data_IF_723115613313
#
_entry.id   IF_723115613313
#
_cell.length_a   1.000
_cell.length_b   1.000
_cell.length_c   1.000
_cell.angle_alpha   90.00
_cell.angle_beta   90.00
_cell.angle_gamma   90.00
#
_symmetry.space_group_name_H-M   'P 1'
#
loop_
_entity.id
_entity.type
_entity.pdbx_description
1 polymer ?
#
# COMPACT_ATOMS: atom_id res chain seq x y z
N UNK A 1 50.82 32.33 -4.68
CA UNK A 1 49.76 32.46 -5.32
C UNK A 1 48.89 31.40 -5.74
N UNK A 2 48.28 30.40 -4.93
CA UNK A 2 46.81 30.26 -5.32
C UNK A 2 46.37 28.78 -3.99
N UNK A 3 45.48 29.02 -3.11
CA UNK A 3 45.06 28.67 -2.24
C UNK A 3 44.54 27.33 -2.41
N UNK A 4 44.34 26.64 -1.12
CA UNK A 4 43.33 25.40 -1.87
C UNK A 4 42.28 25.90 -1.13
N UNK A 5 40.97 25.51 -1.83
CA UNK A 5 39.95 25.67 -1.34
C UNK A 5 39.06 24.31 -0.89
N UNK A 6 39.78 23.60 -0.05
CA UNK A 6 38.67 22.19 -0.36
C UNK A 6 36.98 22.95 0.22
N UNK A 7 36.04 21.99 -0.83
CA UNK A 7 34.72 22.57 -0.34
C UNK A 7 34.34 21.21 -0.01
N UNK A 8 33.78 21.18 1.37
CA UNK A 8 32.96 20.06 1.99
C UNK A 8 31.39 20.64 1.55
N UNK A 9 30.97 19.09 0.70
CA UNK A 9 29.76 19.36 0.87
C UNK A 9 29.39 18.12 1.53
N UNK A 10 28.63 19.47 2.63
CA UNK A 10 27.15 18.66 3.75
C UNK A 10 26.14 17.90 3.08
N UNK A 11 26.13 16.48 2.78
CA UNK A 11 25.28 15.55 2.44
C UNK A 11 23.94 15.94 3.78
N UNK A 12 23.05 16.23 3.27
CA UNK A 12 21.57 16.47 4.74
C UNK A 12 21.55 15.20 4.37
N UNK A 13 21.46 14.09 5.47
CA UNK A 13 21.04 13.03 5.47
C UNK A 13 20.06 12.88 6.18
N UNK A 14 18.40 13.20 5.42
CA UNK A 14 17.23 13.07 6.10
C UNK A 14 16.96 11.63 6.44
N UNK A 15 16.77 11.75 7.75
CA UNK A 15 16.41 10.18 8.22
C UNK A 15 14.98 10.59 8.40
N UNK A 16 14.72 9.53 8.03
CA UNK A 16 12.73 9.07 7.85
C UNK A 16 13.05 8.57 9.42
N UNK A 17 11.84 9.77 10.05
CA UNK A 17 11.18 8.74 11.17
C UNK A 17 10.68 7.68 10.73
N UNK A 18 10.62 6.57 11.51
CA UNK A 18 9.95 4.89 11.14
C UNK A 18 8.71 5.69 11.81
N UNK A 19 7.54 5.29 10.77
CA UNK A 19 6.31 5.60 11.23
C UNK A 19 5.46 4.53 12.60
N UNK A 20 4.99 5.02 12.90
CA UNK A 20 4.63 4.10 14.35
C UNK A 20 3.72 3.10 14.24
N UNK A 21 3.93 2.19 13.93
CA UNK A 21 3.35 0.43 13.95
C UNK A 21 2.18 0.64 14.67
N UNK A 22 0.83 0.58 13.84
CA UNK A 22 -0.57 1.08 14.86
C UNK A 22 -1.40 -0.47 14.06
N UNK A 23 -1.47 -1.72 14.32
CA UNK A 23 -1.77 -2.82 13.50
C UNK A 23 -3.74 -3.03 14.21
N UNK A 24 -3.92 -2.94 13.08
CA UNK A 24 -5.32 -3.62 13.22
C UNK A 24 -5.75 -5.45 12.50
N UNK A 25 -6.63 -5.87 13.27
CA UNK A 25 -7.39 -6.89 12.93
C UNK A 25 -7.89 -6.83 11.37
N UNK A 26 -8.70 -5.51 10.93
CA UNK A 26 -9.15 -5.44 9.89
C UNK A 26 -8.89 -3.79 8.56
N UNK A 27 -8.52 -3.81 8.03
CA UNK A 27 -8.22 -2.45 7.17
C UNK A 27 -9.30 -2.53 5.44
N UNK A 28 -9.65 -1.15 5.42
CA UNK A 28 -10.35 -0.78 4.52
C UNK A 28 -9.70 -0.15 3.95
N UNK A 29 -9.26 -0.11 2.34
CA UNK A 29 -8.47 0.59 1.07
C UNK A 29 -9.94 1.15 0.27
N UNK A 30 -9.94 2.39 0.32
CA UNK A 30 -10.92 3.27 -0.25
C UNK A 30 -10.21 3.61 -1.40
N UNK A 31 -10.58 3.82 -2.61
CA UNK A 31 -10.72 4.30 -3.85
C UNK A 31 -11.43 5.28 -4.10
N UNK A 32 -10.51 6.24 -4.59
CA UNK A 32 -11.33 7.42 -5.19
C UNK A 32 -10.84 7.87 -6.34
N UNK A 33 -11.37 8.41 -7.55
CA UNK A 33 -11.24 8.43 -8.92
C UNK A 33 -10.90 7.43 -9.77
N UNK A 34 -10.95 7.74 -10.93
CA UNK A 34 -10.38 6.94 -11.90
C UNK A 34 -9.02 6.97 -12.16
N UNK A 35 -8.32 6.13 -12.87
CA UNK A 35 -6.72 5.32 -13.55
C UNK A 35 -6.37 6.18 -14.47
N UNK A 36 -5.42 7.30 -14.53
CA UNK A 36 -5.04 8.14 -15.38
C UNK A 36 -4.08 8.04 -15.98
N UNK A 37 -3.56 6.85 -15.67
CA UNK A 37 -2.65 5.95 -16.12
C UNK A 37 -2.73 4.61 -16.07
N UNK A 38 -1.73 3.54 -17.07
CA UNK A 38 -1.51 2.24 -16.48
C UNK A 38 -0.19 2.58 -15.69
N UNK A 39 -0.32 1.68 -15.07
CA UNK A 39 0.56 1.26 -13.65
C UNK A 39 0.85 0.19 -12.33
N UNK A 40 1.24 0.56 -11.37
CA UNK A 40 1.46 -0.56 -10.56
C UNK A 40 0.97 0.04 -8.91
N UNK A 41 0.47 -0.45 -8.28
CA UNK A 41 0.41 -0.12 -6.51
C UNK A 41 0.74 -1.04 -6.32
N UNK A 42 1.68 -1.14 -5.09
CA UNK A 42 2.12 -2.31 -4.09
C UNK A 42 1.62 -1.61 -3.17
N UNK A 43 1.17 -2.53 -2.25
CA UNK A 43 0.77 -2.33 -0.97
C UNK A 43 1.83 -3.52 -0.07
N UNK A 44 1.94 -3.58 0.94
CA UNK A 44 2.58 -3.67 1.69
C UNK A 44 1.65 -3.89 3.23
N UNK A 45 2.52 -5.44 3.46
CA UNK A 45 1.36 -5.84 5.25
C UNK A 45 2.26 -6.29 6.26
N UNK A 46 2.14 -5.82 7.40
CA UNK A 46 3.28 -6.50 8.30
C UNK A 46 2.29 -6.89 9.10
N UNK A 47 2.18 -8.25 9.19
CA UNK A 47 1.92 -8.97 10.38
C UNK A 47 2.44 -8.77 11.82
N UNK A 48 2.16 -8.94 13.09
CA UNK A 48 2.70 -8.49 14.31
C UNK A 48 3.74 -9.67 14.27
N UNK A 49 4.87 -9.35 14.71
CA UNK A 49 5.66 -10.94 14.26
C UNK A 49 6.25 -11.58 13.39
N UNK A 50 5.77 -11.15 12.64
CA UNK A 50 5.36 -11.92 10.97
C UNK A 50 6.54 -10.99 10.27
N UNK A 51 6.85 -11.61 9.00
CA UNK A 51 7.60 -10.69 7.81
C UNK A 51 7.14 -10.20 6.77
N UNK A 52 7.38 -9.03 6.44
CA UNK A 52 6.84 -8.36 5.66
C UNK A 52 5.69 -9.09 4.02
N UNK A 53 4.80 -8.78 3.87
CA UNK A 53 4.30 -9.20 2.36
C UNK A 53 4.31 -7.88 1.54
N UNK A 54 4.46 -8.29 0.48
CA UNK A 54 4.40 -7.42 -0.54
C UNK A 54 3.47 -7.42 -1.43
N UNK A 55 2.44 -7.01 -2.12
CA UNK A 55 1.41 -7.18 -2.71
C UNK A 55 1.31 -5.96 -4.09
N UNK A 56 2.11 -6.08 -5.40
CA UNK A 56 1.76 -5.87 -6.89
C UNK A 56 0.56 -6.05 -7.35
N UNK A 57 -0.13 -4.82 -7.51
CA UNK A 57 -1.51 -4.78 -8.07
C UNK A 57 -1.29 -3.98 -9.93
N UNK A 58 -1.58 -4.66 -10.73
CA UNK A 58 -1.47 -4.03 -11.53
C UNK A 58 -2.68 -3.21 -12.41
N UNK A 59 -2.54 -2.11 -12.64
CA UNK A 59 -3.78 -0.83 -13.37
C UNK A 59 -3.70 -1.07 -14.67
N UNK A 60 -4.38 -1.15 -15.41
CA UNK A 60 -4.94 -0.62 -16.39
C UNK A 60 -4.85 0.84 -17.05
N UNK A 61 -4.40 1.78 -17.77
CA UNK A 61 -5.16 3.06 -18.28
C UNK A 61 -6.43 2.83 -18.25
N UNK A 62 -7.33 4.02 -18.05
CA UNK A 62 -8.83 4.25 -18.11
C UNK A 62 -9.77 3.48 -17.04
N UNK A 63 -8.90 3.00 -15.87
CA UNK A 63 -9.53 1.82 -14.93
C UNK A 63 -10.95 2.73 -13.86
N UNK A 64 -12.25 2.32 -14.21
CA UNK A 64 -13.09 3.12 -13.62
C UNK A 64 -12.20 2.54 -11.48
N UNK A 65 -12.85 3.14 -10.27
CA UNK A 65 -12.73 2.96 -9.25
C UNK A 65 -12.74 1.97 -8.73
N UNK A 66 -14.31 1.38 -9.14
CA UNK A 66 -14.87 0.14 -8.84
C UNK A 66 -13.81 -1.16 -9.66
N UNK A 67 -13.82 -0.86 -10.64
CA UNK A 67 -12.66 -1.96 -11.15
C UNK A 67 -11.25 -2.09 -10.73
N UNK A 68 -10.74 -1.19 -10.16
CA UNK A 68 -9.72 -0.95 -9.09
C UNK A 68 -10.02 -1.32 -8.43
N UNK A 69 -10.87 -1.52 -7.22
CA UNK A 69 -11.23 -2.37 -5.87
C UNK A 69 -11.08 -3.73 -6.27
N UNK A 70 -11.96 -4.44 -7.42
CA UNK A 70 -12.16 -5.70 -7.94
C UNK A 70 -10.35 -6.22 -8.11
N UNK A 71 -9.60 -5.42 -8.56
CA UNK A 71 -8.39 -5.77 -8.77
C UNK A 71 -7.48 -5.91 -7.98
N UNK A 72 -7.73 -5.09 -7.02
CA UNK A 72 -7.00 -5.07 -6.20
C UNK A 72 -7.52 -6.20 -4.68
N UNK A 73 -8.86 -6.56 -4.57
CA UNK A 73 -9.36 -8.07 -4.42
C UNK A 73 -8.99 -9.06 -4.70
N UNK A 74 -8.75 -9.32 -5.69
CA UNK A 74 -8.43 -10.89 -6.54
C UNK A 74 -7.36 -10.95 -6.20
N UNK A 75 -6.45 -9.66 -6.79
CA UNK A 75 -4.96 -9.76 -6.43
C UNK A 75 -4.33 -10.03 -5.19
N UNK A 76 -5.13 -9.48 -4.38
CA UNK A 76 -5.11 -9.50 -2.52
C UNK A 76 -4.99 -11.26 -2.03
N UNK A 77 -6.73 -11.26 -2.61
CA UNK A 77 -7.05 -12.79 -2.22
C UNK A 77 -6.51 -14.08 -2.81
N UNK A 78 -5.67 -13.62 -4.36
CA UNK A 78 -4.81 -14.66 -5.17
C UNK A 78 -3.42 -15.09 -4.13
N UNK A 79 -3.02 -13.79 -3.30
CA UNK A 79 -1.44 -14.18 -2.47
C UNK A 79 -1.37 -14.09 -1.46
N UNK A 80 -2.85 -13.91 -0.96
CA UNK A 80 -3.36 -13.59 0.94
C UNK A 80 -3.81 -14.70 1.75
N UNK A 81 -4.71 -15.47 0.54
CA UNK A 81 -5.58 -16.83 0.68
C UNK A 81 -4.88 -17.56 2.25
N UNK A 82 -5.85 -17.73 2.71
CA UNK A 82 -5.60 -18.95 4.13
C UNK A 82 -4.85 -18.33 5.45
N UNK A 83 -4.59 -16.97 5.49
CA UNK A 83 -4.33 -16.39 6.57
C UNK A 83 -5.28 -14.75 6.62
N UNK A 84 -5.62 -14.33 5.54
CA UNK A 84 -6.52 -12.98 5.85
C UNK A 84 -7.45 -13.68 4.54
N UNK A 85 -8.87 -12.73 4.57
CA UNK A 85 -10.50 -12.36 4.15
C UNK A 85 -9.65 -10.95 3.06
N UNK A 86 -10.53 -11.14 1.56
CA UNK A 86 -10.06 -10.04 0.96
C UNK A 86 -11.78 -10.14 0.01
N UNK A 87 -12.38 -8.61 0.55
CA UNK A 87 -13.57 -8.43 -0.38
C UNK A 87 -13.65 -7.11 -0.77
N UNK A 88 -14.83 -6.81 -2.17
CA UNK A 88 -15.32 -5.48 -1.87
C UNK A 88 -16.22 -4.95 -1.10
N UNK A 89 -16.28 -3.91 -0.66
CA UNK A 89 -17.75 -3.46 -0.13
C UNK A 89 -17.99 -2.67 -0.66
N UNK A 90 -19.03 -2.36 -0.87
CA UNK A 90 -19.94 -1.09 -1.51
C UNK A 90 -19.41 -0.58 -2.86
N UNK A 91 -18.22 -0.91 -3.34
CA UNK A 91 -18.05 -0.93 -5.51
C UNK A 91 -16.77 -0.82 -4.34
N UNK A 92 -16.54 1.18 -4.20
CA UNK A 92 -14.72 1.15 -4.64
C UNK A 92 -14.22 1.26 -3.14
N UNK A 93 -14.69 0.47 -2.35
CA UNK A 93 -13.61 0.22 -1.06
C UNK A 93 -13.55 -1.59 -1.31
N UNK A 94 -12.15 -1.65 -0.77
CA UNK A 94 -11.66 -3.38 -0.12
C UNK A 94 -11.62 -3.17 1.36
N UNK A 95 -12.14 -4.45 1.75
CA UNK A 95 -11.44 -4.65 3.52
C UNK A 95 -10.50 -6.31 3.24
N UNK A 96 -9.86 -5.80 4.03
CA UNK A 96 -8.70 -6.70 4.05
C UNK A 96 -8.37 -7.00 5.60
N UNK A 97 -9.30 -8.33 6.28
CA UNK A 97 -9.60 -9.23 7.33
C UNK A 97 -8.55 -10.25 7.57
N UNK A 98 -7.88 -10.32 9.05
CA UNK A 98 -7.18 -11.31 9.06
C UNK A 98 -8.23 -12.30 9.55
N UNK A 99 -7.79 -13.64 9.37
CA UNK A 99 -8.57 -14.87 9.69
C UNK A 99 -8.22 -15.12 11.09
N UNK A 100 -8.83 -16.43 11.82
CA UNK A 100 -8.91 -16.42 13.31
C UNK A 100 -7.78 -17.43 13.63
N UNK A 101 -6.83 -16.71 14.29
CA UNK A 101 -5.53 -17.19 14.69
C UNK A 101 -4.67 -16.67 14.05
N UNK A 102 -4.77 -15.79 12.79
CA UNK A 102 -3.67 -14.75 12.46
C UNK A 102 -3.44 -13.76 13.25
N UNK A 103 -2.07 -13.32 13.12
CA UNK A 103 -1.77 -11.83 13.82
C UNK A 103 -2.47 -10.49 13.02
N UNK A 104 -2.73 -9.45 13.96
CA UNK A 104 -3.11 -8.39 13.84
C UNK A 104 -2.00 -7.85 12.61
N UNK A 105 -1.95 -6.78 11.71
CA UNK A 105 -1.25 -6.18 11.25
C UNK A 105 -1.39 -4.79 10.85
N UNK A 106 -0.39 -3.81 10.00
CA UNK A 106 0.08 -2.49 9.27
C UNK A 106 -0.56 -3.27 7.99
N UNK A 107 -1.25 -2.01 7.40
CA UNK A 107 -1.20 -1.94 5.96
C UNK A 107 -1.01 -0.72 5.60
N UNK A 108 0.10 -0.78 4.97
CA UNK A 108 0.47 0.79 3.73
C UNK A 108 0.39 0.57 2.08
N UNK A 109 0.68 1.42 1.59
CA UNK A 109 0.87 1.70 0.26
C UNK A 109 2.25 2.36 0.05
N UNK A 110 3.37 1.17 -0.31
CA UNK A 110 4.91 1.37 -0.12
C UNK A 110 5.05 2.08 -1.26
N UNK A 111 4.18 1.83 -2.74
CA UNK A 111 5.01 2.22 -3.73
C UNK A 111 3.24 2.53 -4.61
N UNK A 112 2.98 3.68 -5.73
CA UNK A 112 1.69 3.78 -6.73
C UNK A 112 2.73 4.52 -7.73
N UNK A 113 2.85 4.04 -8.66
CA UNK A 113 2.89 4.79 -9.85
C UNK A 113 1.85 5.26 -10.90
N UNK A 114 0.34 5.04 -10.96
CA UNK A 114 -0.48 5.01 -11.39
C UNK A 114 -1.03 6.79 -11.00
N UNK A 115 -1.28 7.42 -12.11
CA UNK A 115 -1.69 9.22 -12.26
C UNK A 115 -3.44 9.06 -11.97
N UNK A 116 -3.32 9.99 -10.56
CA UNK A 116 -4.60 10.51 -10.14
C UNK A 116 -5.78 9.89 -9.81
N UNK A 117 -5.19 8.28 -9.38
CA UNK A 117 -5.70 7.36 -8.36
C UNK A 117 -5.72 7.70 -6.66
N UNK A 118 -7.06 7.84 -6.38
CA UNK A 118 -7.03 7.98 -4.47
C UNK A 118 -6.82 7.22 -4.08
N UNK A 119 -6.24 6.57 -2.95
CA UNK A 119 -5.83 5.22 -2.07
C UNK A 119 -6.40 5.86 -0.74
N UNK A 120 -7.27 5.85 -0.07
CA UNK A 120 -7.04 5.93 1.18
C UNK A 120 -6.84 4.63 2.53
N UNK A 121 -6.34 4.61 3.28
CA UNK A 121 -6.34 3.45 4.37
C UNK A 121 -6.79 3.96 5.91
N UNK A 122 -8.06 3.19 6.00
CA UNK A 122 -8.26 3.17 7.26
C UNK A 122 -8.47 2.21 8.16
N UNK A 123 -8.59 2.01 9.29
CA UNK A 123 -8.27 1.00 10.47
C UNK A 123 -9.44 0.70 10.92
N UNK A 124 -10.64 -0.62 11.23
CA UNK A 124 -11.57 -0.60 11.55
C UNK A 124 -11.70 -2.17 12.40
#
# INVERSE_FOLDING_TARGET
MKSLCAGAALGLAVAAAPAAADPSNKWRIEISSDADSAGTIVFELLPVGGEPIAVAVQVPDETDENDVADLIRDTMEAQLAGRYSVEVDDGEDVLVKKLDGAADFDLRVRESTVADLGINLDRE
#
